data_IF_811510132311
#
_entry.id   IF_811510132311
#
_cell.length_a   1.000
_cell.length_b   1.000
_cell.length_c   1.000
_cell.angle_alpha   90.00
_cell.angle_beta   90.00
_cell.angle_gamma   90.00
#
_symmetry.space_group_name_H-M   'P 1'
#
loop_
_entity.id
_entity.type
_entity.pdbx_description
1 polymer ?
#
# COMPACT_ATOMS: atom_id res chain seq x y z
N UNK A 1 -5.09 11.97 -3.40
CA UNK A 1 -5.65 10.95 -3.58
C UNK A 1 -5.36 9.69 -3.46
N UNK A 2 -5.41 8.55 -4.70
CA UNK A 2 -5.12 7.41 -5.03
C UNK A 2 -3.61 7.27 -6.03
N UNK A 3 -2.73 7.24 -5.51
CA UNK A 3 -1.23 7.13 -5.99
C UNK A 3 -1.21 5.94 -6.73
N UNK A 4 -1.31 4.96 -6.40
CA UNK A 4 -1.34 3.64 -7.54
C UNK A 4 -2.72 2.79 -7.23
N UNK A 5 -2.76 1.46 -8.39
CA UNK A 5 -3.82 0.58 -8.56
C UNK A 5 -2.38 -0.07 -8.70
N UNK A 6 -2.89 -1.75 -8.22
CA UNK A 6 -2.16 -2.96 -9.04
C UNK A 6 -3.20 -4.15 -8.47
N UNK A 7 -3.07 -4.84 -9.58
CA UNK A 7 -3.28 -6.28 -9.48
C UNK A 7 -2.17 -7.34 -9.54
N UNK A 8 -2.16 -8.17 -8.81
CA UNK A 8 -1.01 -8.79 -9.19
C UNK A 8 -1.24 -10.88 -8.41
N UNK A 9 -1.02 -11.60 -9.73
CA UNK A 9 -1.58 -12.60 -9.45
C UNK A 9 -1.03 -13.70 -8.98
N UNK A 10 -0.93 -14.98 -9.00
CA UNK A 10 -0.28 -16.25 -8.16
C UNK A 10 -0.17 -16.74 -9.42
N UNK A 11 0.71 -17.79 -9.95
CA UNK A 11 0.84 -18.70 -10.99
C UNK A 11 -0.06 -18.79 -11.54
N UNK A 12 0.10 -18.59 -12.85
CA UNK A 12 -1.62 -19.70 -13.69
C UNK A 12 -2.91 -18.85 -12.87
N UNK A 13 -3.11 -18.05 -12.09
CA UNK A 13 -3.96 -17.09 -11.35
C UNK A 13 -4.99 -16.37 -12.00
N UNK A 14 -4.63 -15.84 -12.94
CA UNK A 14 -5.60 -15.02 -13.91
C UNK A 14 -6.33 -15.97 -15.18
N UNK A 15 -5.67 -16.59 -15.81
CA UNK A 15 -6.11 -17.07 -17.47
C UNK A 15 -5.62 -18.89 -17.72
N UNK A 16 -4.63 -18.86 -16.79
CA UNK A 16 -3.96 -20.47 -16.58
C UNK A 16 -2.77 -20.25 -17.75
N UNK A 17 -2.66 -19.37 -18.11
CA UNK A 17 -1.77 -18.99 -19.78
C UNK A 17 -0.50 -18.62 -19.37
N UNK A 18 -0.12 -18.14 -18.38
CA UNK A 18 1.21 -17.61 -17.81
C UNK A 18 2.58 -18.11 -19.05
N UNK A 19 2.41 -19.25 -19.26
CA UNK A 19 3.58 -20.12 -19.85
C UNK A 19 3.43 -19.08 -21.72
N UNK A 20 2.83 -18.55 -21.96
CA UNK A 20 2.17 -17.85 -23.27
C UNK A 20 2.81 -16.52 -22.99
N UNK A 21 2.93 -15.80 -22.12
CA UNK A 21 3.52 -14.46 -22.04
C UNK A 21 4.86 -14.25 -21.04
N UNK A 22 5.54 -14.79 -21.53
CA UNK A 22 6.99 -14.60 -20.59
C UNK A 22 7.65 -13.38 -21.16
N UNK A 23 7.48 -12.06 -20.53
CA UNK A 23 7.58 -10.89 -20.87
C UNK A 23 7.37 -10.22 -22.44
N UNK A 24 6.71 -10.84 -22.93
CA UNK A 24 6.22 -10.73 -23.95
C UNK A 24 5.23 -9.34 -24.33
N UNK A 25 4.50 -9.18 -23.47
CA UNK A 25 3.64 -8.00 -22.33
C UNK A 25 3.85 -6.80 -21.76
N UNK A 26 3.69 -5.75 -21.49
CA UNK A 26 4.49 -4.73 -20.63
C UNK A 26 3.36 -5.77 -18.88
N UNK A 27 2.42 -6.21 -18.64
CA UNK A 27 1.98 -6.16 -17.63
C UNK A 27 2.21 -7.93 -17.31
N UNK A 28 3.27 -8.32 -18.19
CA UNK A 28 3.71 -10.10 -17.65
C UNK A 28 4.96 -9.92 -16.78
N UNK A 29 5.73 -10.75 -16.42
CA UNK A 29 6.56 -10.80 -15.36
C UNK A 29 7.20 -11.98 -16.20
N UNK A 30 8.39 -11.93 -15.79
CA UNK A 30 9.28 -13.05 -16.29
C UNK A 30 8.75 -14.98 -16.26
N UNK A 31 8.20 -14.49 -15.54
CA UNK A 31 6.94 -15.76 -15.61
C UNK A 31 5.97 -15.92 -16.30
N UNK A 32 5.33 -15.21 -17.09
CA UNK A 32 4.25 -14.99 -17.48
C UNK A 32 3.05 -14.80 -16.74
N UNK A 33 3.41 -14.40 -15.28
CA UNK A 33 1.85 -13.87 -14.29
C UNK A 33 1.67 -12.81 -14.42
N UNK A 34 0.79 -12.60 -14.72
CA UNK A 34 -0.24 -11.23 -14.82
C UNK A 34 0.18 -10.34 -13.63
N UNK A 35 0.89 -9.00 -13.60
CA UNK A 35 1.33 -8.12 -12.51
C UNK A 35 1.27 -6.65 -13.17
N UNK A 36 0.16 -6.25 -12.89
CA UNK A 36 -0.81 -4.87 -13.05
C UNK A 36 -0.28 -4.00 -12.37
N UNK A 37 0.48 -2.71 -12.49
CA UNK A 37 0.52 -1.32 -11.65
C UNK A 37 1.04 -0.49 -12.42
N UNK A 38 -0.30 0.47 -11.77
CA UNK A 38 -0.17 1.44 -12.55
C UNK A 38 0.05 2.77 -11.71
N UNK A 39 0.94 4.03 -11.96
CA UNK A 39 1.16 4.80 -10.96
C UNK A 39 0.84 6.17 -11.53
N UNK A 40 0.57 7.41 -10.55
CA UNK A 40 -0.22 8.59 -10.77
C UNK A 40 1.14 8.96 -10.47
N UNK A 41 2.37 9.69 -11.48
CA UNK A 41 3.11 10.56 -11.31
C UNK A 41 2.72 12.00 -11.86
N UNK A 42 2.88 13.11 -11.49
CA UNK A 42 2.79 14.35 -12.25
C UNK A 42 1.43 14.15 -12.52
N UNK A 43 0.42 13.89 -12.32
CA UNK A 43 -1.17 14.26 -12.94
C UNK A 43 -1.26 12.67 -13.85
N UNK A 44 -0.05 12.68 -14.65
CA UNK A 44 0.03 11.40 -15.44
C UNK A 44 -0.27 10.42 -14.71
N UNK A 45 -0.83 8.89 -15.57
CA UNK A 45 -0.97 7.34 -15.32
C UNK A 45 -0.12 7.21 -16.29
N UNK A 46 0.61 6.11 -15.13
CA UNK A 46 1.98 5.38 -16.11
C UNK A 46 2.37 3.79 -15.65
N UNK A 47 2.34 2.90 -16.59
CA UNK A 47 2.55 1.92 -16.62
C UNK A 47 3.52 1.37 -15.46
N UNK A 48 4.13 0.92 -14.78
CA UNK A 48 5.27 0.77 -14.29
C UNK A 48 5.51 -1.46 -14.14
N UNK A 49 6.40 -1.82 -15.05
CA UNK A 49 6.42 -3.55 -15.47
C UNK A 49 7.03 -3.48 -14.39
N UNK A 50 6.25 -4.64 -13.33
CA UNK A 50 7.05 -5.91 -12.59
C UNK A 50 7.53 -6.80 -13.03
N UNK A 51 8.87 -7.15 -13.32
CA UNK A 51 9.20 -8.31 -13.81
C UNK A 51 9.55 -9.27 -13.34
N UNK A 52 10.44 -9.22 -11.89
CA UNK A 52 10.23 -10.32 -10.95
C UNK A 52 9.20 -10.75 -10.20
N UNK A 53 8.43 -11.54 -10.59
CA UNK A 53 7.16 -11.84 -9.56
C UNK A 53 7.24 -12.60 -7.98
N UNK A 54 8.79 -12.40 -7.63
CA UNK A 54 9.16 -13.19 -6.56
C UNK A 54 8.97 -11.91 -5.55
N UNK A 55 9.01 -10.94 -6.08
CA UNK A 55 8.96 -9.32 -4.93
C UNK A 55 7.30 -9.27 -3.94
N UNK A 56 6.46 -10.29 -4.64
CA UNK A 56 5.41 -10.34 -3.59
C UNK A 56 5.37 -11.04 -2.33
N UNK A 57 6.61 -12.31 -2.74
CA UNK A 57 6.54 -13.19 -1.65
C UNK A 57 7.57 -12.81 -0.59
N UNK A 58 8.10 -11.63 -0.49
CA UNK A 58 9.27 -11.12 0.48
C UNK A 58 8.87 -11.23 1.59
N UNK A 59 8.94 -12.15 2.98
CA UNK A 59 8.81 -12.61 4.00
C UNK A 59 9.87 -12.20 5.01
N UNK A 60 10.95 -11.40 4.66
CA UNK A 60 11.87 -10.44 5.27
C UNK A 60 11.07 -9.01 5.85
N UNK A 61 11.51 -9.13 7.52
CA UNK A 61 10.80 -8.57 8.16
C UNK A 61 11.19 -7.31 8.65
N UNK A 62 10.10 -6.01 9.09
CA UNK A 62 10.78 -4.89 9.63
C UNK A 62 10.84 -4.91 10.83
N UNK A 63 11.18 -4.06 11.77
CA UNK A 63 11.50 -3.52 13.23
C UNK A 63 10.13 -3.58 13.58
N UNK A 64 9.48 -3.62 13.11
CA UNK A 64 7.86 -3.69 13.32
C UNK A 64 7.23 -5.00 13.35
N UNK A 65 8.16 -5.97 12.95
CA UNK A 65 7.49 -7.26 12.23
C UNK A 65 6.91 -7.74 11.41
N UNK A 66 6.98 -6.31 10.30
CA UNK A 66 6.15 -6.30 9.38
C UNK A 66 6.98 -6.63 7.95
N UNK A 67 6.17 -8.02 6.69
CA UNK A 67 6.99 -8.52 5.90
C UNK A 67 7.04 -8.01 5.25
N UNK A 68 8.17 -7.77 4.12
CA UNK A 68 8.53 -6.45 3.06
C UNK A 68 7.36 -6.57 2.04
N UNK A 69 6.68 -8.19 1.81
CA UNK A 69 5.82 -7.83 0.94
C UNK A 69 4.23 -7.95 1.83
N UNK A 70 4.12 -7.61 2.63
CA UNK A 70 2.71 -7.90 3.80
C UNK A 70 1.75 -7.42 2.29
N UNK A 71 1.76 -6.18 2.08
CA UNK A 71 0.69 -4.97 0.92
C UNK A 71 -0.04 -6.67 0.29
N UNK A 72 0.74 -8.04 0.07
CA UNK A 72 0.52 -9.30 -0.67
C UNK A 72 -0.30 -10.50 0.10
N UNK A 73 0.85 -10.58 1.06
CA UNK A 73 1.06 -11.93 2.08
C UNK A 73 -0.60 -11.88 2.85
N UNK A 74 -0.93 -10.38 2.86
CA UNK A 74 -1.80 -10.25 4.15
C UNK A 74 -3.14 -10.81 3.47
N UNK A 75 -3.49 -10.34 2.26
CA UNK A 75 -4.56 -10.89 2.24
C UNK A 75 -4.43 -12.76 1.40
N UNK A 76 -3.74 -12.79 1.16
CA UNK A 76 -3.13 -14.18 0.76
C UNK A 76 -3.27 -15.32 1.96
N UNK A 77 -2.67 -14.59 2.96
CA UNK A 77 -2.70 -15.55 4.30
C UNK A 77 -4.42 -15.47 4.79
N UNK A 78 -4.92 -14.31 5.46
CA UNK A 78 -6.20 -14.39 5.69
C UNK A 78 -7.12 -14.62 5.00
N UNK A 79 -7.31 -14.32 3.32
CA UNK A 79 -8.07 -14.54 2.25
C UNK A 79 -9.40 -12.87 3.12
N UNK A 80 -8.92 -12.28 3.61
CA UNK A 80 -9.64 -11.10 3.64
C UNK A 80 -8.78 -10.07 2.81
N UNK A 81 -9.72 -8.32 2.79
CA UNK A 81 -8.89 -7.29 2.70
C UNK A 81 -8.27 -6.87 3.99
N UNK A 82 -6.83 -6.36 3.88
CA UNK A 82 -6.02 -5.76 4.62
C UNK A 82 -6.17 -4.35 4.24
N UNK A 83 -5.39 -3.67 5.43
CA UNK A 83 -5.58 -2.23 5.18
C UNK A 83 -3.80 -2.18 5.76
N UNK A 84 -2.81 -1.69 5.10
CA UNK A 84 -1.32 -1.86 5.32
C UNK A 84 -1.04 -0.45 6.34
N UNK A 85 0.16 -0.68 7.63
CA UNK A 85 0.48 0.03 8.06
C UNK A 85 1.52 1.03 6.98
N UNK A 86 1.66 2.15 7.32
CA UNK A 86 2.52 3.30 6.43
C UNK A 86 4.29 2.27 6.50
N UNK A 87 4.19 2.65 5.14
CA UNK A 87 5.53 2.17 4.61
C UNK A 87 6.21 2.86 3.36
N UNK A 88 7.37 3.05 3.14
CA UNK A 88 8.61 3.90 1.97
C UNK A 88 7.91 3.23 1.25
N UNK A 89 7.93 3.26 -0.15
CA UNK A 89 7.44 2.83 -1.45
C UNK A 89 8.02 3.72 -2.74
N UNK A 90 9.05 3.07 -3.21
CA UNK A 90 9.91 3.71 -4.69
C UNK A 90 9.20 3.61 -5.69
N UNK A 91 8.04 4.66 -6.07
CA UNK A 91 7.37 4.28 -7.30
C UNK A 91 7.70 4.23 -8.50
N UNK A 92 8.71 5.19 -8.58
CA UNK A 92 9.52 5.33 -9.72
C UNK A 92 11.07 5.48 -9.29
N UNK A 93 12.22 4.92 -9.79
CA UNK A 93 13.44 5.34 -9.63
C UNK A 93 13.93 7.08 -8.79
N UNK A 94 14.35 6.98 -7.76
CA UNK A 94 14.59 8.57 -7.14
C UNK A 94 13.34 8.97 -6.32
N UNK A 95 11.87 8.45 -6.77
CA UNK A 95 11.06 8.86 -6.27
C UNK A 95 10.43 7.97 -5.13
N UNK A 96 10.67 8.13 -3.56
CA UNK A 96 10.33 7.19 -2.75
C UNK A 96 9.10 8.14 -1.92
N UNK A 97 7.99 7.54 -1.74
CA UNK A 97 6.68 8.11 -1.32
C UNK A 97 6.46 7.48 0.40
N UNK A 98 6.15 7.81 1.34
CA UNK A 98 5.42 7.29 2.45
C UNK A 98 3.66 6.89 2.10
N UNK A 99 3.61 6.17 2.16
CA UNK A 99 1.81 5.42 1.65
C UNK A 99 1.59 4.32 2.50
N UNK A 100 0.39 4.47 2.53
CA UNK A 100 -0.53 2.81 3.12
C UNK A 100 -1.21 2.18 2.13
N UNK A 101 -1.55 1.29 2.04
CA UNK A 101 -2.20 0.35 0.70
C UNK A 101 -3.56 -0.25 1.49
N UNK A 102 -4.61 -0.38 0.81
CA UNK A 102 -6.05 -1.03 0.78
C UNK A 102 -5.55 -2.08 -0.11
N UNK A 103 -5.48 -3.49 0.00
CA UNK A 103 -5.60 -4.52 -0.96
C UNK A 103 -7.04 -5.75 -0.48
N UNK A 104 -7.40 -6.14 -1.49
CA UNK A 104 -8.40 -7.21 -1.20
C UNK A 104 -7.86 -8.56 -2.09
N UNK A 105 -8.23 -9.81 -1.91
CA UNK A 105 -7.84 -10.90 -2.47
C UNK A 105 -8.61 -10.70 -3.19
N UNK A 106 -8.20 -11.48 -4.58
CA UNK A 106 -9.03 -12.31 -6.01
C UNK A 106 -8.96 -13.44 -5.40
N UNK A 107 -10.59 -13.82 -5.16
CA UNK A 107 -11.00 -15.21 -4.69
C UNK A 107 -11.90 -16.15 -5.85
N UNK A 108 -11.35 -17.02 -6.53
CA UNK A 108 -12.11 -18.07 -7.08
C UNK A 108 -12.83 -19.14 -6.81
N UNK A 109 -13.87 -19.24 -6.50
CA UNK A 109 -14.15 -20.99 -5.60
C UNK A 109 -13.83 -20.66 -4.13
N UNK A 110 -13.28 -19.62 -3.77
CA UNK A 110 -12.30 -19.69 -2.64
C UNK A 110 -11.02 -19.79 -2.44
N UNK A 111 -10.37 -19.94 -3.54
CA UNK A 111 -9.02 -20.33 -3.88
C UNK A 111 -8.44 -18.70 -3.93
N UNK A 112 -7.45 -18.75 -3.39
CA UNK A 112 -6.82 -17.09 -3.49
C UNK A 112 -5.60 -17.29 -5.11
N UNK A 113 -6.27 -16.13 -5.86
CA UNK A 113 -5.86 -16.32 -7.02
C UNK A 113 -5.02 -14.85 -7.28
N UNK A 114 -4.70 -14.46 -6.39
CA UNK A 114 -4.08 -12.78 -6.40
C UNK A 114 -4.74 -11.76 -5.69
N UNK A 115 -4.53 -10.30 -5.94
CA UNK A 115 -4.67 -9.62 -5.17
C UNK A 115 -5.02 -8.29 -6.01
N UNK A 116 -5.79 -7.33 -5.41
CA UNK A 116 -6.25 -6.20 -6.14
C UNK A 116 -6.09 -4.92 -4.99
N UNK A 117 -5.51 -3.95 -5.26
CA UNK A 117 -5.45 -2.97 -4.44
C UNK A 117 -4.68 -1.59 -5.44
N UNK A 118 -5.14 -0.93 -3.86
CA UNK A 118 -5.00 0.97 -4.13
C UNK A 118 -3.64 1.05 -3.20
N UNK A 119 -2.68 2.26 -3.65
CA UNK A 119 -2.07 2.77 -2.65
C UNK A 119 -2.42 3.93 -2.40
N UNK A 120 -2.23 4.98 -1.43
CA UNK A 120 -2.43 6.35 -1.17
C UNK A 120 -1.35 6.64 -0.16
N UNK A 121 -1.34 8.64 -0.91
CA UNK A 121 -0.07 8.82 -0.17
C UNK A 121 -0.63 9.47 1.27
N UNK A 122 0.13 9.08 2.14
CA UNK A 122 -0.69 9.96 3.62
C UNK A 122 -0.79 11.36 3.75
N UNK A 123 0.52 12.17 2.76
CA UNK A 123 -0.10 13.59 2.59
C UNK A 123 -1.45 13.93 2.44
N UNK A 124 -2.20 12.84 1.91
CA UNK A 124 -3.78 13.31 1.25
C UNK A 124 -4.88 12.69 2.39
N UNK A 125 -4.15 11.85 3.59
CA UNK A 125 -5.02 12.08 4.79
C UNK A 125 -4.83 12.99 5.76
N UNK A 126 -3.53 13.65 5.50
CA UNK A 126 -3.13 14.59 6.13
C UNK A 126 -4.04 16.40 5.66
N UNK A 127 -4.60 16.44 4.36
CA UNK A 127 -5.22 17.31 3.74
C UNK A 127 -6.62 16.93 4.60
N UNK A 128 -6.75 16.13 4.63
CA UNK A 128 -8.34 15.41 5.11
C UNK A 128 -9.06 16.04 6.42
N UNK A 129 -7.67 15.15 6.88
CA UNK A 129 -7.74 15.41 8.56
C UNK A 129 -8.22 17.29 9.18
N UNK A 130 -6.87 17.92 7.98
CA UNK A 130 -6.95 19.56 8.40
C UNK A 130 -8.22 20.03 7.75
N UNK A 131 -8.90 19.89 7.07
CA UNK A 131 -10.08 20.20 6.81
C UNK A 131 -11.14 20.16 7.64
N UNK A 132 -11.35 18.93 8.49
CA UNK A 132 -12.13 18.13 9.33
C UNK A 132 -11.47 19.17 10.81
N UNK A 133 -10.52 19.00 11.34
CA UNK A 133 -10.10 19.76 12.09
C UNK A 133 -10.60 21.42 12.62
N UNK A 134 -10.64 22.33 11.23
CA UNK A 134 -11.29 23.43 10.98
C UNK A 134 -12.80 23.15 11.84
N UNK A 135 -13.27 22.34 11.10
CA UNK A 135 -14.81 22.22 11.41
C UNK A 135 -15.06 21.61 12.81
N UNK A 136 -14.35 21.07 13.56
CA UNK A 136 -14.55 20.44 14.69
C UNK A 136 -14.22 21.39 15.93
N UNK A 137 -15.26 21.16 16.76
CA UNK A 137 -14.92 22.91 17.60
C UNK A 137 -14.09 23.73 17.49
N UNK A 138 -15.11 24.47 16.98
CA UNK A 138 -14.38 25.90 16.06
C UNK A 138 -13.15 26.06 16.02
N UNK A 139 -12.75 24.53 15.07
CA UNK A 139 -10.83 24.86 14.96
C UNK A 139 -9.97 24.69 15.87
N UNK A 140 -10.38 24.20 17.14
CA UNK A 140 -9.23 23.76 18.58
C UNK A 140 -9.62 22.53 18.43
N UNK A 141 -9.90 21.58 17.83
CA UNK A 141 -9.87 19.70 18.11
C UNK A 141 -8.51 19.89 17.70
N UNK A 142 -7.90 18.51 18.39
CA UNK A 142 -6.74 18.07 18.40
C UNK A 142 -6.96 16.80 17.78
N UNK A 143 -6.64 16.15 16.63
CA UNK A 143 -6.52 15.02 15.95
C UNK A 143 -5.74 14.18 15.68
N UNK A 144 -5.84 13.22 15.97
CA UNK A 144 -4.77 12.01 15.67
C UNK A 144 -5.16 11.44 14.78
N UNK A 145 -4.74 10.89 13.58
CA UNK A 145 -4.98 9.68 12.95
C UNK A 145 -3.63 8.17 13.56
N UNK A 146 -4.02 7.27 13.53
CA UNK A 146 -3.10 6.28 13.70
C UNK A 146 -3.78 4.74 13.17
N UNK A 147 -2.30 4.23 13.11
CA UNK A 147 -2.26 2.86 12.42
C UNK A 147 -2.90 2.07 13.72
N UNK A 148 -2.82 0.45 13.35
CA UNK A 148 -3.01 0.11 14.40
C UNK A 148 -2.00 -0.39 15.34
N UNK A 149 -0.72 -0.32 14.56
CA UNK A 149 0.56 -0.18 15.36
C UNK A 149 1.08 1.23 16.49
N UNK A 150 0.43 2.29 16.29
CA UNK A 150 0.55 3.18 16.67
C UNK A 150 1.55 4.30 15.47
N UNK A 151 1.64 3.92 14.39
CA UNK A 151 2.35 5.04 13.69
C UNK A 151 1.08 6.02 13.40
N UNK A 152 1.63 7.39 13.74
CA UNK A 152 1.10 8.77 13.18
C UNK A 152 0.62 8.81 11.19
N UNK A 153 -0.85 8.76 11.11
CA UNK A 153 -0.72 8.66 9.66
C UNK A 153 -1.20 10.11 9.48
N UNK A 154 -2.16 10.87 9.84
CA UNK A 154 -2.00 12.01 9.81
C UNK A 154 -2.38 12.65 11.59
N UNK A 155 -1.91 14.53 11.52
CA UNK A 155 -1.92 14.90 12.76
C UNK A 155 -2.21 16.41 11.78
N UNK A 156 -2.88 17.16 13.19
CA UNK A 156 -2.92 18.79 12.83
C UNK A 156 -2.06 19.19 14.21
N UNK A 157 -1.27 18.31 15.17
CA UNK A 157 -0.59 18.68 15.70
C UNK A 157 1.00 18.55 15.85
N UNK A 158 1.66 17.64 14.61
CA UNK A 158 2.42 16.76 14.52
C UNK A 158 2.72 16.71 12.62
N UNK A 159 2.08 17.34 11.62
CA UNK A 159 1.61 17.76 10.23
C UNK A 159 3.11 16.78 9.50
N UNK A 160 3.91 16.95 10.33
CA UNK A 160 5.63 16.70 9.41
C UNK A 160 6.56 15.26 10.81
N UNK A 161 5.42 14.46 11.08
CA UNK A 161 5.79 13.34 11.89
C UNK A 161 5.05 12.05 11.55
N UNK A 162 4.26 11.88 10.06
CA UNK A 162 3.63 11.09 9.69
C UNK A 162 4.55 9.82 9.78
N UNK A 163 4.44 8.69 9.99
CA UNK A 163 5.08 7.18 9.68
C UNK A 163 5.93 7.09 11.04
N UNK A 164 5.79 8.13 12.49
CA UNK A 164 6.50 7.91 13.08
C UNK A 164 5.49 7.39 14.78
N UNK A 165 6.29 6.58 15.17
CA UNK A 165 5.46 6.35 16.67
C UNK A 165 4.94 7.17 17.14
N UNK A 166 3.77 7.29 17.74
CA UNK A 166 3.20 8.81 18.38
C UNK A 166 3.97 8.68 19.83
N UNK A 167 4.14 7.26 20.93
CA UNK A 167 4.80 7.52 22.10
C UNK A 167 6.03 8.34 21.93
N UNK A 168 6.67 7.99 20.74
CA UNK A 168 8.08 8.67 20.74
C UNK A 168 7.79 10.56 20.47
N UNK A 169 6.49 11.12 20.20
CA UNK A 169 6.29 12.08 19.85
C UNK A 169 5.29 12.77 21.18
N UNK A 170 4.68 12.45 21.70
CA UNK A 170 4.06 13.15 22.80
C UNK A 170 3.59 11.59 24.01
N UNK A 171 4.33 11.56 25.07
CA UNK A 171 4.49 11.12 26.06
C UNK A 171 3.22 10.91 26.97
N UNK A 172 2.95 11.53 26.77
CA UNK A 172 1.18 12.07 27.46
C UNK A 172 -0.49 11.18 26.99
N UNK A 173 0.26 11.13 25.37
CA UNK A 173 -0.60 10.19 24.67
C UNK A 173 -0.44 8.43 24.54
N UNK A 174 1.11 8.29 25.38
CA UNK A 174 1.19 6.76 25.12
C UNK A 174 0.49 6.12 26.28
#
# INVERSE_FOLDING_TARGET
GISSIYGQFEPNGYDQADANFNLEQSHSSKTGTLEIYWVREQQQLKFVQTPDPAVKYAEKKNEFGIREAEWYLCSKDSKKACLMEPYQWEITPGNTVLLTSLVSPVLVNGEFRGVAGVDMNLPVLQTLLEKQAQILYGGQAKIYLMSTHGLLLASNQYPDKLGQALPSLDAKLA
#
